data_IF_420034658967
#
_entry.id   IF_420034658967
#
_cell.length_a   1.000
_cell.length_b   1.000
_cell.length_c   1.000
_cell.angle_alpha   90.00
_cell.angle_beta   90.00
_cell.angle_gamma   90.00
#
_symmetry.space_group_name_H-M   'P 1'
#
loop_
_entity.id
_entity.type
_entity.pdbx_description
1 polymer ?
#
# COMPACT_ATOMS: atom_id res chain seq x y z
N UNK A 1 3.54 7.20 4.04
CA UNK A 1 2.00 7.00 3.83
C UNK A 1 1.64 6.42 2.67
N UNK A 2 0.56 5.00 2.51
CA UNK A 2 0.39 4.57 1.76
C UNK A 2 -1.23 4.82 0.81
N UNK A 3 -1.32 4.82 0.07
CA UNK A 3 -2.56 5.12 -1.33
C UNK A 3 -2.74 3.65 -1.49
N UNK A 4 -4.32 3.56 -1.67
CA UNK A 4 -4.90 2.54 -2.40
C UNK A 4 -5.93 2.91 -3.40
N UNK A 5 -5.71 2.42 -4.46
CA UNK A 5 -6.33 3.56 -5.56
C UNK A 5 -7.67 3.00 -5.94
N UNK A 6 -8.68 3.74 -5.15
CA UNK A 6 -10.10 3.14 -5.82
C UNK A 6 -11.03 4.44 -6.32
N UNK A 7 -11.47 3.82 -7.57
CA UNK A 7 -12.48 5.19 -8.74
C UNK A 7 -13.86 5.46 -7.77
N UNK A 8 -14.61 4.57 -7.60
CA UNK A 8 -16.38 4.27 -6.78
C UNK A 8 -16.11 4.42 -5.61
N UNK A 9 -14.93 4.23 -5.02
CA UNK A 9 -15.30 3.88 -3.70
C UNK A 9 -14.23 4.84 -2.88
N UNK A 10 -13.84 5.65 -3.86
CA UNK A 10 -12.14 6.31 -3.41
C UNK A 10 -10.95 5.90 -2.58
N UNK A 11 -10.19 6.69 -2.92
CA UNK A 11 -8.63 6.23 -2.44
C UNK A 11 -8.12 5.94 -1.23
N UNK A 12 -8.13 5.04 -0.57
CA UNK A 12 -7.84 4.71 0.57
C UNK A 12 -6.68 5.23 1.12
N UNK A 13 -6.38 5.46 2.33
CA UNK A 13 -5.13 6.33 2.95
C UNK A 13 -4.68 5.31 4.11
N UNK A 14 -3.55 5.52 4.66
CA UNK A 14 -3.06 4.61 5.36
C UNK A 14 -1.73 5.80 5.72
N UNK A 15 -1.56 6.34 6.98
CA UNK A 15 0.04 6.51 7.28
C UNK A 15 0.62 5.73 8.40
N UNK A 16 1.53 5.59 7.91
CA UNK A 16 2.16 4.66 9.08
C UNK A 16 4.03 5.30 9.40
N UNK A 17 4.17 5.06 10.46
CA UNK A 17 5.22 5.79 11.58
C UNK A 17 6.44 4.60 10.71
N UNK A 18 7.84 5.42 10.97
CA UNK A 18 9.37 4.61 10.96
C UNK A 18 9.08 2.87 11.05
N UNK A 19 8.18 2.94 12.76
CA UNK A 19 7.85 1.45 12.74
C UNK A 19 7.23 0.26 12.09
N UNK A 20 6.31 1.40 11.52
CA UNK A 20 5.22 0.64 10.74
C UNK A 20 3.81 0.54 11.43
N UNK A 21 3.61 1.09 12.37
CA UNK A 21 2.67 1.54 13.49
C UNK A 21 1.52 2.18 12.58
N UNK A 22 0.18 1.92 13.05
CA UNK A 22 0.01 3.03 11.69
C UNK A 22 -0.57 4.23 13.17
N UNK A 23 -0.87 5.37 12.55
CA UNK A 23 -1.08 6.50 13.27
C UNK A 23 -2.39 7.26 12.43
N UNK A 24 -2.62 6.95 11.27
CA UNK A 24 -3.84 7.85 10.73
C UNK A 24 -4.38 7.26 9.44
N UNK A 25 -5.53 6.97 9.30
CA UNK A 25 -6.21 6.22 8.23
C UNK A 25 -7.48 7.35 7.55
N UNK A 26 -7.47 7.49 6.45
CA UNK A 26 -8.39 8.44 5.91
C UNK A 26 -9.06 7.78 4.41
N UNK A 27 -10.27 8.60 3.31
CA UNK A 27 -10.51 8.33 2.35
C UNK A 27 -10.77 9.49 1.40
N UNK A 28 -10.46 9.28 0.65
CA UNK A 28 -10.53 10.72 -0.50
C UNK A 28 -11.18 10.52 -1.84
N UNK A 29 -11.47 11.40 -2.49
CA UNK A 29 -12.32 11.17 -2.87
C UNK A 29 -12.20 11.94 -4.50
N UNK A 30 -10.90 12.08 -5.55
CA UNK A 30 -9.84 12.68 -6.33
C UNK A 30 -10.67 12.73 -7.08
N UNK A 31 -11.32 11.33 -7.71
CA UNK A 31 -11.86 11.37 -9.60
C UNK A 31 -13.39 11.71 -9.41
N UNK A 32 -14.35 11.16 -8.31
CA UNK A 32 -15.88 11.17 -8.74
C UNK A 32 -16.38 13.07 -8.19
N UNK A 33 -15.51 13.63 -7.91
CA UNK A 33 -16.01 15.73 -8.14
C UNK A 33 -16.61 15.92 -6.52
N UNK A 34 -16.80 15.21 -5.49
CA UNK A 34 -16.81 15.24 -4.28
C UNK A 34 -15.99 16.44 -3.32
N UNK A 35 -14.90 16.46 -3.92
CA UNK A 35 -13.94 17.69 -3.17
C UNK A 35 -14.26 18.46 -3.73
N UNK A 36 -14.09 20.04 -2.69
CA UNK A 36 -14.04 21.06 -3.18
C UNK A 36 -12.77 21.35 -4.34
N UNK A 37 -13.63 22.11 -5.71
CA UNK A 37 -12.74 21.77 -6.67
C UNK A 37 -12.00 22.39 -6.72
N UNK A 38 -10.74 21.37 -7.37
CA UNK A 38 -9.36 21.69 -8.16
C UNK A 38 -9.24 21.15 -9.26
N UNK A 39 -8.64 21.67 -10.29
CA UNK A 39 -8.52 21.28 -11.70
C UNK A 39 -7.60 19.94 -11.61
N UNK A 40 -8.09 18.89 -12.46
CA UNK A 40 -7.76 17.76 -12.76
C UNK A 40 -6.66 17.80 -13.93
N UNK A 41 -5.38 16.60 -13.65
CA UNK A 41 -4.73 16.13 -14.62
C UNK A 41 -5.77 14.99 -15.38
N UNK A 42 -5.77 14.53 -16.43
CA UNK A 42 -6.45 13.99 -16.86
C UNK A 42 -6.01 11.79 -16.81
N UNK A 43 -7.28 11.63 -17.04
CA UNK A 43 -7.74 9.63 -16.82
C UNK A 43 -6.61 9.25 -17.46
N UNK A 44 -5.60 8.89 -16.88
CA UNK A 44 -4.16 7.47 -17.47
C UNK A 44 -4.43 6.64 -16.40
N UNK A 45 -5.25 5.86 -16.36
CA UNK A 45 -5.20 4.03 -16.12
C UNK A 45 -3.91 4.01 -15.15
N UNK A 46 -3.18 3.66 -14.23
CA UNK A 46 -2.05 3.24 -14.01
C UNK A 46 -2.37 2.55 -12.75
N UNK A 47 -1.60 1.38 -13.32
CA UNK A 47 -1.72 0.49 -11.84
C UNK A 47 -1.17 0.53 -11.15
N UNK A 48 -0.80 1.96 -10.55
CA UNK A 48 0.86 2.13 -9.51
C UNK A 48 -0.30 3.26 -8.36
N UNK A 49 0.33 2.39 -7.66
CA UNK A 49 0.02 3.70 -6.26
C UNK A 49 0.89 4.17 -6.05
N UNK A 50 0.40 5.64 -5.74
CA UNK A 50 1.52 6.74 -5.11
C UNK A 50 1.89 6.80 -3.22
N UNK A 51 2.96 6.52 -3.10
CA UNK A 51 3.70 6.47 -1.68
C UNK A 51 3.95 8.45 -1.67
N UNK A 52 3.55 8.51 -0.18
CA UNK A 52 4.85 9.81 -0.11
C UNK A 52 5.42 9.70 1.24
N UNK A 53 7.08 9.81 1.22
CA UNK A 53 7.53 9.31 1.89
C UNK A 53 8.25 10.84 2.90
N UNK A 54 8.34 11.22 4.04
CA UNK A 54 8.73 12.39 4.83
C UNK A 54 10.03 12.11 5.92
N UNK A 55 11.06 12.24 5.40
CA UNK A 55 12.32 12.00 6.32
C UNK A 55 11.88 12.86 7.93
N UNK A 56 11.60 12.56 9.35
CA UNK A 56 11.27 12.91 10.10
C UNK A 56 10.19 12.75 11.01
N UNK A 57 9.60 12.31 12.28
CA UNK A 57 8.65 12.11 12.79
C UNK A 57 7.59 13.02 13.05
N UNK A 58 7.01 14.01 12.11
CA UNK A 58 6.02 14.81 12.57
C UNK A 58 5.09 14.69 11.64
N UNK A 59 4.14 14.04 11.37
CA UNK A 59 3.00 13.70 10.69
C UNK A 59 1.85 15.00 11.21
N UNK A 60 2.02 16.09 10.39
CA UNK A 60 1.04 17.05 11.07
C UNK A 60 -0.82 16.47 11.02
N UNK A 61 -1.76 16.52 12.36
CA UNK A 61 -2.81 15.37 12.47
C UNK A 61 -3.93 15.86 11.24
N UNK A 62 -3.50 16.24 10.56
CA UNK A 62 -4.52 16.83 9.10
C UNK A 62 -3.66 16.65 7.76
N UNK A 63 -3.26 16.17 7.69
CA UNK A 63 -2.66 15.68 5.70
C UNK A 63 -4.23 15.60 4.91
N UNK A 64 -4.19 16.42 4.47
CA UNK A 64 -5.13 16.34 3.26
C UNK A 64 -4.38 15.23 1.90
N UNK A 65 -4.85 14.41 1.73
CA UNK A 65 -3.47 13.79 0.61
C UNK A 65 -4.31 14.18 -0.77
N UNK A 66 -3.32 15.53 -1.19
CA UNK A 66 -4.11 16.32 -2.85
C UNK A 66 -3.22 14.68 -3.53
N UNK A 67 -3.57 13.84 -3.92
CA UNK A 67 -3.21 13.37 -5.36
C UNK A 67 -3.34 14.20 -6.49
N UNK A 68 -2.35 14.96 -6.50
CA UNK A 68 -2.18 16.21 -7.21
C UNK A 68 -0.41 16.49 -7.01
N UNK A 69 0.29 16.90 -8.34
CA UNK A 69 1.60 17.06 -8.74
C UNK A 69 1.50 18.87 -8.08
N UNK A 70 0.81 19.16 -7.43
CA UNK A 70 0.98 20.49 -7.14
C UNK A 70 1.82 20.67 -5.95
N UNK A 71 2.66 20.92 -5.92
CA UNK A 71 3.91 21.59 -5.17
C UNK A 71 3.61 22.06 -3.72
N UNK A 72 3.96 21.51 -2.94
CA UNK A 72 3.79 21.88 -1.14
C UNK A 72 4.74 23.75 -1.47
N UNK A 73 3.94 24.29 -2.19
CA UNK A 73 4.33 25.96 -1.40
C UNK A 73 3.88 26.72 -0.02
N UNK A 74 4.71 25.78 0.89
CA UNK A 74 4.77 26.51 2.18
C UNK A 74 5.13 26.11 2.73
N UNK A 75 6.49 25.21 3.08
CA UNK A 75 7.43 24.88 4.38
C UNK A 75 8.70 24.69 4.49
N UNK A 76 9.26 26.09 4.41
CA UNK A 76 10.66 26.52 4.06
C UNK A 76 11.35 24.78 4.90
N UNK A 77 12.12 24.69 3.40
CA UNK A 77 13.33 23.97 4.19
C UNK A 77 12.66 22.23 4.02
N UNK A 78 11.80 21.61 3.79
CA UNK A 78 11.73 20.24 3.84
C UNK A 78 11.61 19.87 2.62
N UNK A 79 12.40 18.69 1.91
CA UNK A 79 12.75 17.88 0.45
C UNK A 79 11.01 17.38 0.50
N UNK A 80 10.87 18.00 -0.68
CA UNK A 80 9.20 17.55 -1.59
C UNK A 80 9.32 15.28 -1.26
N UNK A 81 8.02 15.48 -0.50
CA UNK A 81 7.86 13.92 -0.37
C UNK A 81 8.06 13.02 -1.66
N UNK A 82 8.97 12.01 -1.43
CA UNK A 82 9.44 11.30 -2.59
C UNK A 82 8.07 10.11 -3.13
N UNK A 83 7.97 10.10 -4.42
CA UNK A 83 6.71 9.68 -4.94
C UNK A 83 7.44 8.01 -5.44
N UNK A 84 6.75 6.72 -4.28
CA UNK A 84 7.21 5.45 -5.43
C UNK A 84 5.93 4.24 -4.94
N UNK A 85 6.38 3.70 -6.55
CA UNK A 85 5.17 2.97 -6.85
C UNK A 85 5.38 1.57 -6.30
N UNK A 86 4.39 0.76 -5.32
CA UNK A 86 4.63 -0.47 -5.21
C UNK A 86 3.58 -0.70 -5.67
N UNK A 87 3.73 -2.74 -5.87
CA UNK A 87 2.65 -3.85 -5.97
C UNK A 87 1.57 -3.79 -5.57
N UNK A 88 0.39 -3.49 -5.24
CA UNK A 88 -0.89 -3.75 -4.79
C UNK A 88 -0.85 -5.52 -4.72
N UNK A 89 -0.45 -6.22 -5.22
CA UNK A 89 -0.48 -7.64 -5.39
C UNK A 89 -0.83 -8.27 -4.40
N UNK A 90 -1.72 -9.28 -4.08
CA UNK A 90 -2.42 -9.78 -2.50
C UNK A 90 -2.96 -8.68 -1.43
N UNK A 91 -2.79 -7.54 -1.63
CA UNK A 91 -3.26 -6.27 -0.98
C UNK A 91 -4.64 -6.86 0.24
N UNK A 92 -5.82 -7.20 -1.47
CA UNK A 92 -6.93 -7.52 -0.96
C UNK A 92 -7.23 -8.69 0.00
N UNK A 93 -6.50 -9.68 -0.44
CA UNK A 93 -6.32 -10.60 0.23
C UNK A 93 -5.44 -10.94 1.53
N UNK A 94 -4.93 -9.60 1.65
CA UNK A 94 -4.00 -9.38 3.53
C UNK A 94 -5.18 -9.08 4.09
N UNK A 95 -6.18 -7.92 3.38
CA UNK A 95 -7.15 -7.52 4.02
C UNK A 95 -8.43 -8.25 4.26
N UNK A 96 -8.84 -8.89 3.98
CA UNK A 96 -9.44 -10.08 3.72
C UNK A 96 -9.40 -11.11 4.92
N UNK A 97 -8.27 -11.40 5.35
CA UNK A 97 -7.57 -12.06 5.73
C UNK A 97 -7.81 -12.26 7.87
N UNK A 98 -7.69 -13.26 8.20
CA UNK A 98 -8.40 -13.05 9.47
C UNK A 98 -6.75 -12.68 10.41
N UNK A 99 -5.61 -12.68 9.89
CA UNK A 99 -4.29 -12.23 10.63
C UNK A 99 -4.25 -10.63 10.63
N UNK A 100 -5.08 -9.94 9.50
CA UNK A 100 -5.11 -8.24 9.10
C UNK A 100 -6.64 -8.37 9.87
N UNK A 101 -7.35 -9.00 10.32
CA UNK A 101 -8.42 -8.72 11.10
C UNK A 101 -8.04 -8.67 13.05
N UNK A 102 -7.04 -9.77 12.79
CA UNK A 102 -6.39 -9.43 14.34
C UNK A 102 -5.90 -8.26 14.65
N UNK A 103 -4.82 -8.06 13.66
CA UNK A 103 -3.59 -6.96 13.40
C UNK A 103 -4.52 -5.47 13.68
N UNK A 104 -5.66 -5.23 13.05
CA UNK A 104 -6.33 -4.08 12.87
C UNK A 104 -8.20 -4.17 12.88
N UNK A 105 -8.39 -4.87 14.09
CA UNK A 105 -10.16 -5.10 14.47
C UNK A 105 -10.95 -4.04 13.97
N UNK A 106 -10.57 -2.72 14.81
CA UNK A 106 -11.54 -1.65 14.17
C UNK A 106 -11.13 -1.10 12.70
N UNK A 107 -10.59 -1.89 12.28
CA UNK A 107 -10.71 -1.22 11.05
C UNK A 107 -11.19 -1.57 9.96
N UNK A 108 -11.87 -1.05 8.92
CA UNK A 108 -12.58 -1.12 7.94
C UNK A 108 -11.59 -2.24 6.69
N UNK A 109 -12.17 -3.13 6.20
CA UNK A 109 -11.46 -4.55 5.42
C UNK A 109 -10.50 -3.23 4.07
N UNK A 110 -11.17 -2.68 3.42
CA UNK A 110 -10.51 -1.70 2.70
C UNK A 110 -9.19 -0.45 3.28
N UNK A 111 -9.07 -0.08 4.24
CA UNK A 111 -8.59 0.85 5.15
C UNK A 111 -7.30 -0.43 5.41
N UNK A 112 -7.25 -1.50 5.40
CA UNK A 112 -6.47 -2.64 6.27
C UNK A 112 -5.44 -2.85 4.62
N UNK A 113 -5.86 -2.62 3.79
CA UNK A 113 -4.92 -2.17 2.20
C UNK A 113 -4.10 -1.91 1.82
N UNK A 114 -4.79 -0.41 2.15
CA UNK A 114 -3.41 0.60 2.42
C UNK A 114 -2.71 0.60 3.39
N UNK A 115 -2.92 -0.34 4.56
CA UNK A 115 -1.79 -0.35 5.19
C UNK A 115 -0.65 -1.15 4.90
N UNK A 116 -1.07 -2.15 4.46
CA UNK A 116 -0.01 -2.96 3.74
C UNK A 116 0.73 -2.50 2.69
N UNK A 117 0.35 -1.45 1.74
CA UNK A 117 1.17 -0.92 0.74
C UNK A 117 2.04 0.42 1.51
N UNK A 118 1.58 0.64 2.61
CA UNK A 118 2.58 1.67 2.88
C UNK A 118 3.68 0.75 3.79
N UNK A 119 3.25 -0.08 4.21
CA UNK A 119 4.46 -1.06 4.89
C UNK A 119 5.35 -1.36 4.31
N UNK A 120 5.04 -2.12 2.79
CA UNK A 120 5.87 -3.01 2.02
C UNK A 120 7.01 -1.75 1.37
N UNK A 121 6.50 -0.62 1.39
CA UNK A 121 7.69 0.07 0.89
C UNK A 121 8.92 0.18 1.81
N UNK A 122 8.42 0.11 3.42
CA UNK A 122 9.28 0.44 4.54
C UNK A 122 10.35 -1.28 4.75
N UNK A 123 9.44 -2.56 4.20
CA UNK A 123 10.24 -3.47 3.96
C UNK A 123 9.06 -4.63 3.48
N UNK A 124 9.20 -4.96 1.95
CA UNK A 124 8.86 -5.64 1.49
C UNK A 124 8.72 -7.17 1.88
N UNK A 125 9.90 -7.76 1.93
CA UNK A 125 9.52 -9.08 2.64
C UNK A 125 8.83 -9.46 4.00
N UNK A 126 8.65 -8.62 5.06
CA UNK A 126 8.06 -8.54 5.60
C UNK A 126 6.88 -7.97 6.00
N UNK A 127 5.96 -7.69 5.14
CA UNK A 127 4.80 -7.30 4.20
C UNK A 127 4.16 -8.48 3.84
N UNK A 128 5.31 -8.98 2.53
CA UNK A 128 4.78 -9.74 1.48
C UNK A 128 4.52 -11.30 2.32
N UNK A 129 5.33 -11.67 3.39
CA UNK A 129 5.34 -12.93 4.15
C UNK A 129 4.03 -13.00 4.64
N UNK A 130 3.49 -12.35 5.06
CA UNK A 130 1.99 -11.98 5.27
C UNK A 130 1.19 -12.68 4.89
N UNK A 131 0.85 -12.86 3.57
CA UNK A 131 0.05 -13.45 2.62
C UNK A 131 0.32 -14.39 1.58
N UNK A 132 -0.71 -15.36 1.77
CA UNK A 132 -0.21 -16.77 1.03
C UNK A 132 0.83 -16.53 -0.14
N UNK A 133 1.11 -17.05 -0.56
CA UNK A 133 2.15 -16.72 -1.74
C UNK A 133 2.01 -16.99 -3.07
N UNK A 134 0.40 -17.75 -3.40
CA UNK A 134 -0.34 -18.02 -4.29
C UNK A 134 -1.11 -16.83 -4.68
N UNK A 135 -1.25 -16.28 -3.74
CA UNK A 135 -2.55 -15.11 -3.67
C UNK A 135 -1.66 -13.70 -4.30
N UNK A 136 -0.43 -13.61 -3.88
CA UNK A 136 0.17 -12.67 -4.56
C UNK A 136 0.60 -12.52 -6.00
N UNK A 137 -0.25 -13.34 -6.84
CA UNK A 137 -0.92 -13.08 -7.93
C UNK A 137 0.86 -13.06 -9.34
N UNK A 138 1.59 -13.98 -9.16
CA UNK A 138 2.42 -14.40 -9.78
C UNK A 138 2.92 -14.54 -11.17
N UNK A 139 1.83 -14.68 -11.91
CA UNK A 139 1.79 -14.96 -13.45
C UNK A 139 0.30 -14.66 -13.92
N UNK A 140 -0.16 -14.48 -15.06
CA UNK A 140 -1.15 -14.74 -15.56
C UNK A 140 -2.08 -15.84 -15.87
N UNK A 141 -1.14 -17.06 -15.82
CA UNK A 141 -2.02 -18.84 -16.23
C UNK A 141 -1.66 -19.40 -14.68
N UNK A 142 -1.32 -18.88 -13.78
CA UNK A 142 -1.47 -19.06 -12.43
C UNK A 142 -2.76 -20.00 -11.75
N UNK A 143 -3.40 -19.96 -12.40
CA UNK A 143 -4.95 -20.69 -12.02
C UNK A 143 -4.90 -21.84 -13.15
N UNK A 144 -4.23 -22.17 -14.06
CA UNK A 144 -4.03 -22.74 -15.06
C UNK A 144 -3.22 -23.98 -15.00
N UNK A 145 -2.12 -24.17 -13.61
CA UNK A 145 -1.15 -24.98 -13.81
C UNK A 145 -1.06 -25.40 -12.23
N UNK A 146 -1.03 -26.66 -12.34
CA UNK A 146 -1.16 -27.49 -10.78
C UNK A 146 -0.80 -26.89 -9.68
N UNK A 147 -1.72 -26.91 -8.76
CA UNK A 147 -1.92 -25.74 -7.52
C UNK A 147 -0.87 -26.48 -6.56
N UNK A 148 -0.91 -27.26 -6.45
CA UNK A 148 -0.15 -28.37 -5.75
C UNK A 148 1.51 -27.91 -6.04
N UNK A 149 1.80 -27.95 -7.18
CA UNK A 149 3.02 -27.90 -7.98
C UNK A 149 3.66 -26.22 -7.65
N UNK A 150 2.71 -25.38 -7.76
CA UNK A 150 2.74 -23.99 -8.14
C UNK A 150 3.09 -24.02 -6.19
N UNK A 151 2.28 -24.07 -5.65
CA UNK A 151 2.47 -24.09 -3.69
C UNK A 151 3.85 -24.41 -3.21
N UNK A 152 4.20 -25.59 -3.43
CA UNK A 152 5.99 -26.23 -3.52
C UNK A 152 6.50 -24.97 -3.68
N UNK A 153 6.50 -24.48 -4.96
CA UNK A 153 7.51 -23.82 -5.76
C UNK A 153 7.53 -22.50 -4.87
N UNK A 154 6.62 -21.76 -4.74
CA UNK A 154 6.00 -20.62 -4.23
C UNK A 154 6.73 -20.37 -2.80
N UNK A 155 6.69 -21.81 -1.83
CA UNK A 155 6.74 -21.58 -0.47
C UNK A 155 8.06 -21.73 -0.29
N UNK A 156 8.74 -22.71 -1.02
CA UNK A 156 10.35 -23.04 -1.59
C UNK A 156 11.19 -21.44 -1.43
N UNK A 157 10.83 -20.77 -2.44
CA UNK A 157 11.39 -19.03 -2.99
C UNK A 157 10.81 -18.32 -1.63
N UNK A 158 9.67 -18.22 -0.97
CA UNK A 158 9.77 -17.43 -0.10
C UNK A 158 10.67 -18.01 1.47
N UNK A 159 11.07 -19.27 1.37
CA UNK A 159 12.09 -19.95 2.67
C UNK A 159 13.20 -19.45 2.08
N UNK A 160 13.76 -19.57 1.02
CA UNK A 160 15.19 -18.83 0.33
C UNK A 160 15.12 -17.25 0.32
N UNK A 161 14.11 -16.72 -0.34
CA UNK A 161 14.31 -15.16 0.33
C UNK A 161 14.37 -14.97 1.45
N UNK A 162 13.67 -15.72 2.49
CA UNK A 162 13.65 -15.13 4.23
C UNK A 162 15.50 -15.56 4.73
N UNK A 163 15.66 -16.81 4.23
CA UNK A 163 16.91 -17.38 4.73
C UNK A 163 18.01 -16.18 4.12
N UNK A 164 18.02 -15.42 2.67
CA UNK A 164 19.04 -14.90 2.09
C UNK A 164 19.25 -13.67 3.24
N UNK A 165 18.17 -13.63 3.46
CA UNK A 165 17.86 -11.62 4.17
C UNK A 165 18.25 -12.09 5.84
N UNK A 166 18.15 -13.46 6.26
CA UNK A 166 18.11 -13.39 7.76
C UNK A 166 19.88 -13.94 7.61
N UNK A 167 20.43 -13.91 6.82
CA UNK A 167 21.91 -14.00 6.68
C UNK A 167 22.67 -12.95 6.06
N UNK A 168 22.30 -11.79 6.03
CA UNK A 168 22.79 -10.44 5.99
C UNK A 168 22.53 -9.40 7.16
#
# INVERSE_FOLDING_TARGET
MGLDPGLRTGVKVAVVDATGKLVATDTIYPHTGQAPKRPSPSPRCVRSTTLSWWPSATVPPRVKPSVSSSTCRNSSRRSPPQKVIVSEAGASVYSASELAAQEFPDLDVSLRGAVSIARRLQDPLAELVKIDPKSIGVGQYQHDVSQTQLARKLDAVVEDCVNAVALT
#
